data_IF_649074034612
#
_entry.id   IF_649074034612
#
_cell.length_a   1.000
_cell.length_b   1.000
_cell.length_c   1.000
_cell.angle_alpha   90.00
_cell.angle_beta   90.00
_cell.angle_gamma   90.00
#
_symmetry.space_group_name_H-M   'P 1'
#
loop_
_entity.id
_entity.type
_entity.pdbx_description
1 polymer ?
#
# COMPACT_ATOMS: atom_id res chain seq x y z
N UNK A 1 19.72 -1.88 -0.21
CA UNK A 1 20.71 -1.26 -0.25
C UNK A 1 21.61 -1.58 -1.26
N UNK A 2 22.52 -3.28 -1.12
CA UNK A 2 23.40 -3.35 -1.88
C UNK A 2 23.28 -3.82 -3.70
N UNK A 3 21.82 -4.05 -3.25
CA UNK A 3 20.88 -4.20 -4.95
C UNK A 3 20.87 -2.93 -5.58
N UNK A 4 20.38 -1.60 -4.92
CA UNK A 4 20.24 -0.15 -5.50
C UNK A 4 21.27 0.85 -4.81
N UNK A 5 22.51 0.40 -4.65
CA UNK A 5 23.57 1.52 -4.14
C UNK A 5 23.24 3.24 -4.63
N UNK A 6 22.67 3.48 -6.08
CA UNK A 6 22.69 4.18 -6.42
C UNK A 6 21.40 4.78 -6.51
N UNK A 7 20.74 5.41 -5.62
CA UNK A 7 18.99 5.77 -5.41
C UNK A 7 18.41 6.12 -6.76
N UNK A 8 19.95 7.19 -7.48
CA UNK A 8 18.98 7.82 -8.75
C UNK A 8 18.54 6.65 -9.74
N UNK A 9 19.09 5.64 -9.82
CA UNK A 9 19.22 5.06 -10.99
C UNK A 9 17.45 4.58 -11.52
N UNK A 10 17.23 4.60 -12.43
CA UNK A 10 16.07 4.18 -12.67
C UNK A 10 16.21 2.73 -13.18
N UNK A 11 14.84 1.73 -12.51
CA UNK A 11 14.79 0.47 -12.70
C UNK A 11 14.20 -0.05 -14.07
N UNK A 12 15.22 -0.85 -14.60
CA UNK A 12 14.93 -1.20 -15.58
C UNK A 12 13.94 -2.73 -15.60
N UNK A 13 13.15 -2.94 -16.34
CA UNK A 13 12.64 -4.10 -16.82
C UNK A 13 12.73 -4.49 -18.25
N UNK A 14 12.35 -5.81 -18.43
CA UNK A 14 12.38 -5.97 -19.52
C UNK A 14 11.43 -5.44 -20.40
N UNK A 15 9.85 -5.16 -20.03
CA UNK A 15 8.81 -4.86 -20.81
C UNK A 15 8.57 -2.70 -20.30
N UNK A 16 9.51 -2.54 -19.88
CA UNK A 16 9.85 -1.08 -18.93
C UNK A 16 10.89 -0.41 -18.18
N UNK A 17 10.81 0.60 -18.13
CA UNK A 17 12.38 1.60 -17.47
C UNK A 17 11.34 2.64 -16.64
N UNK A 18 11.38 2.75 -15.33
CA UNK A 18 10.47 3.64 -14.00
C UNK A 18 11.79 4.46 -13.50
N UNK A 19 11.20 5.64 -13.71
CA UNK A 19 12.19 6.48 -12.86
C UNK A 19 12.20 5.55 -10.95
N UNK A 20 13.30 6.29 -10.35
CA UNK A 20 13.47 5.55 -8.94
C UNK A 20 12.61 6.28 -8.04
N UNK A 21 12.17 7.24 -8.46
CA UNK A 21 10.84 8.01 -7.41
C UNK A 21 9.21 7.67 -7.91
N UNK A 22 9.02 6.86 -8.61
CA UNK A 22 7.25 6.22 -8.64
C UNK A 22 7.52 5.05 -7.49
N UNK A 23 6.08 4.75 -7.15
CA UNK A 23 5.38 3.88 -6.40
C UNK A 23 6.44 2.84 -5.90
N UNK A 24 6.74 2.47 -6.41
CA UNK A 24 7.21 0.64 -6.59
C UNK A 24 8.73 1.46 -5.43
N UNK A 25 9.18 2.14 -5.60
CA UNK A 25 10.63 2.92 -4.95
C UNK A 25 9.98 3.14 -3.83
N UNK A 26 8.86 4.02 -4.12
CA UNK A 26 7.94 4.69 -2.71
C UNK A 26 7.67 3.64 -1.22
N UNK A 27 6.86 2.65 -2.06
CA UNK A 27 6.98 1.36 -1.14
C UNK A 27 7.92 0.99 0.09
N UNK A 28 9.04 0.66 -1.26
CA UNK A 28 9.96 0.14 -0.60
C UNK A 28 10.80 1.01 0.83
N UNK A 29 10.51 2.62 0.36
CA UNK A 29 11.12 3.40 1.34
C UNK A 29 10.01 3.16 2.20
N UNK A 30 8.70 3.18 2.65
CA UNK A 30 7.70 3.01 3.49
C UNK A 30 8.16 2.19 4.27
N UNK A 31 8.08 1.05 4.15
CA UNK A 31 8.84 -0.19 4.82
C UNK A 31 10.42 -0.08 5.33
N UNK A 32 11.00 0.83 4.29
CA UNK A 32 12.71 0.97 5.29
C UNK A 32 12.43 1.83 6.59
N UNK A 33 11.47 2.97 5.99
CA UNK A 33 10.93 3.62 7.38
C UNK A 33 10.15 3.22 8.19
N UNK A 34 9.52 2.12 8.67
CA UNK A 34 8.89 1.67 9.44
C UNK A 34 9.62 0.91 10.39
N UNK A 35 10.49 0.06 9.29
CA UNK A 35 12.28 -0.70 10.48
C UNK A 35 12.97 0.32 10.91
N UNK A 36 13.08 1.35 10.13
CA UNK A 36 13.87 2.38 11.23
C UNK A 36 13.38 2.89 12.31
N UNK A 37 12.03 2.68 12.51
CA UNK A 37 10.93 2.98 13.49
C UNK A 37 11.41 2.14 14.97
N UNK A 38 12.04 1.14 14.20
CA UNK A 38 12.17 -0.13 15.21
C UNK A 38 13.11 -0.35 15.74
N UNK A 39 14.13 -0.05 14.27
CA UNK A 39 15.76 -0.73 14.36
C UNK A 39 16.25 0.82 14.30
N UNK A 40 16.41 1.55 15.07
CA UNK A 40 17.76 3.06 14.30
C UNK A 40 18.82 3.29 13.79
N UNK A 41 18.80 1.90 12.94
CA UNK A 41 20.29 2.04 12.26
C UNK A 41 20.37 3.42 11.00
N UNK A 42 21.43 3.98 11.63
CA UNK A 42 21.49 5.44 10.80
C UNK A 42 21.98 5.20 9.10
N UNK A 43 22.32 4.01 8.51
CA UNK A 43 22.38 3.66 6.81
C UNK A 43 21.16 3.68 6.76
N UNK A 44 19.57 3.56 7.37
CA UNK A 44 18.12 3.18 6.66
C UNK A 44 17.95 4.72 6.64
N UNK A 45 18.12 5.80 7.60
CA UNK A 45 17.73 6.99 7.32
C UNK A 45 18.98 7.54 6.35
N UNK A 46 20.21 7.65 6.36
CA UNK A 46 21.07 7.79 5.26
C UNK A 46 20.67 7.59 4.11
N UNK A 47 20.05 6.38 4.05
CA UNK A 47 19.94 5.71 2.12
C UNK A 47 18.25 6.39 2.05
N UNK A 48 17.12 6.73 2.57
CA UNK A 48 16.21 7.65 2.62
C UNK A 48 16.48 8.77 2.68
N UNK A 49 17.32 9.55 3.14
CA UNK A 49 17.74 10.85 2.56
C UNK A 49 18.38 11.15 1.48
N UNK A 50 19.57 9.84 1.19
CA UNK A 50 20.26 10.55 -0.29
C UNK A 50 19.06 10.06 -1.35
N UNK A 51 17.98 9.51 -1.30
CA UNK A 51 16.98 9.27 -2.04
C UNK A 51 16.60 10.53 -2.48
N UNK A 52 15.64 11.09 -1.68
CA UNK A 52 15.04 12.74 -1.67
C UNK A 52 15.73 13.41 -2.15
N UNK A 53 17.24 13.68 -1.94
CA UNK A 53 18.30 14.56 -1.95
C UNK A 53 18.55 14.03 -3.48
N UNK A 54 18.63 12.96 -4.23
CA UNK A 54 18.65 12.52 -5.45
C UNK A 54 17.30 13.42 -6.67
N UNK A 55 16.25 13.26 -5.99
CA UNK A 55 15.29 13.16 -6.49
C UNK A 55 14.96 15.25 -6.35
N UNK A 56 15.49 15.97 -5.27
CA UNK A 56 15.38 17.05 -4.95
C UNK A 56 14.22 17.35 -4.33
N UNK A 57 13.58 16.02 -3.33
CA UNK A 57 12.44 15.73 -2.95
C UNK A 57 11.30 16.25 -4.00
N UNK A 58 11.23 16.05 -4.72
CA UNK A 58 10.07 16.01 -5.90
C UNK A 58 9.14 14.78 -6.44
N UNK A 59 8.04 15.12 -6.51
CA UNK A 59 7.38 14.09 -7.25
C UNK A 59 7.62 13.72 -8.75
N UNK A 60 7.26 12.68 -8.76
CA UNK A 60 7.27 12.10 -10.28
C UNK A 60 6.41 12.91 -10.87
N UNK A 61 6.57 13.65 -12.45
CA UNK A 61 5.85 14.52 -13.04
C UNK A 61 5.85 15.89 -12.68
N UNK A 62 6.32 16.40 -11.13
CA UNK A 62 6.82 17.42 -10.66
C UNK A 62 4.93 17.66 -9.84
N UNK A 63 4.83 18.78 -9.91
CA UNK A 63 3.37 19.76 -8.44
C UNK A 63 2.09 19.70 -9.67
N UNK A 64 2.31 19.06 -10.62
CA UNK A 64 1.42 19.05 -11.66
C UNK A 64 0.55 17.93 -11.65
N UNK A 65 1.09 16.81 -11.26
CA UNK A 65 0.31 15.12 -11.26
C UNK A 65 -0.46 15.39 -10.30
N UNK A 66 -1.54 14.74 -11.25
CA UNK A 66 -2.91 13.92 -10.37
C UNK A 66 -2.71 12.56 -10.25
N UNK A 67 -1.76 11.77 -10.63
CA UNK A 67 -1.75 10.32 -10.55
C UNK A 67 -0.96 10.27 -9.20
N UNK A 68 -1.60 9.06 -8.48
CA UNK A 68 -1.36 8.36 -7.11
C UNK A 68 -0.14 7.65 -7.09
N UNK A 69 0.35 7.33 -8.18
CA UNK A 69 1.60 6.42 -8.30
C UNK A 69 2.72 7.45 -8.34
N UNK A 70 2.65 8.41 -8.37
CA UNK A 70 3.61 9.58 -9.17
C UNK A 70 3.88 10.73 -7.01
N UNK A 71 3.08 9.99 -6.43
CA UNK A 71 2.74 11.16 -5.58
C UNK A 71 3.09 9.98 -4.08
N UNK A 72 3.14 8.90 -4.46
CA UNK A 72 3.96 7.91 -3.24
C UNK A 72 5.14 8.40 -2.61
N UNK A 73 6.03 8.74 -3.28
CA UNK A 73 7.33 9.27 -3.03
C UNK A 73 7.39 9.97 -1.76
N UNK A 74 6.16 11.03 -2.12
CA UNK A 74 5.78 12.39 -1.02
C UNK A 74 5.67 11.65 0.63
N UNK A 75 5.49 10.22 0.40
CA UNK A 75 4.83 9.78 1.83
C UNK A 75 6.08 9.66 2.69
N UNK A 76 7.43 9.20 1.97
CA UNK A 76 8.99 9.44 3.08
C UNK A 76 9.38 10.34 3.12
N UNK A 77 8.79 11.14 1.88
CA UNK A 77 10.05 12.57 2.34
C UNK A 77 9.25 12.96 3.34
N UNK A 78 7.96 13.48 3.77
CA UNK A 78 7.35 13.88 4.80
C UNK A 78 7.80 13.26 5.71
N UNK A 79 7.97 11.77 6.10
CA UNK A 79 8.42 10.65 7.23
C UNK A 79 9.80 11.68 7.07
N UNK A 80 10.89 11.80 6.62
CA UNK A 80 12.21 12.59 6.86
C UNK A 80 11.96 14.10 7.00
N UNK A 81 10.82 14.82 6.93
CA UNK A 81 10.46 16.20 7.45
C UNK A 81 9.95 16.23 8.40
N UNK A 82 9.62 15.50 8.97
CA UNK A 82 9.03 14.97 10.46
C UNK A 82 10.55 14.67 11.65
N UNK A 83 11.43 14.22 10.95
CA UNK A 83 12.26 13.40 11.65
C UNK A 83 13.44 15.31 11.59
N UNK A 84 13.23 15.72 10.24
CA UNK A 84 14.64 17.01 10.41
C UNK A 84 13.85 17.67 9.22
N UNK A 85 13.29 18.59 10.03
CA UNK A 85 12.31 19.59 9.45
C UNK A 85 13.26 20.89 8.50
N UNK A 86 13.16 20.64 6.97
CA UNK A 86 13.44 21.16 6.13
C UNK A 86 12.31 21.60 4.47
N UNK A 87 12.16 22.97 4.80
CA UNK A 87 11.10 23.41 3.75
C UNK A 87 10.93 22.58 2.48
N UNK A 88 12.36 22.57 1.85
CA UNK A 88 12.26 21.80 0.48
C UNK A 88 11.82 20.35 0.74
N UNK A 89 11.61 19.62 1.63
CA UNK A 89 11.02 18.18 1.86
C UNK A 89 10.02 18.08 1.79
N UNK A 90 9.00 19.12 1.58
CA UNK A 90 7.83 19.24 1.94
C UNK A 90 7.04 20.10 0.62
N UNK A 91 7.78 21.07 0.35
CA UNK A 91 7.26 22.11 -0.43
C UNK A 91 6.66 21.64 -2.11
N UNK A 92 7.30 21.00 -2.54
CA UNK A 92 6.58 20.54 -3.84
C UNK A 92 5.71 19.58 -3.90
N UNK A 93 5.24 18.91 -2.96
CA UNK A 93 4.21 17.95 -2.29
C UNK A 93 3.24 18.82 -1.73
N UNK A 94 3.52 19.81 -1.34
CA UNK A 94 2.50 20.83 -0.58
C UNK A 94 1.85 21.46 -2.16
N UNK A 95 2.51 21.97 -2.71
CA UNK A 95 1.78 22.85 -3.89
C UNK A 95 1.20 21.72 -4.92
N UNK A 96 1.81 20.37 -5.35
CA UNK A 96 0.96 19.02 -5.77
C UNK A 96 -0.40 19.50 -5.41
N UNK A 97 -0.67 19.00 -3.77
CA UNK A 97 -2.01 18.50 -3.18
C UNK A 97 -2.78 19.56 -2.75
N UNK A 98 -2.19 21.22 -3.11
CA UNK A 98 -2.67 22.41 -2.91
C UNK A 98 -3.55 22.63 -3.99
N UNK A 99 -2.81 21.92 -5.47
CA UNK A 99 -3.29 22.38 -6.54
C UNK A 99 -4.95 21.17 -6.87
N UNK A 100 -4.36 20.13 -6.10
CA UNK A 100 -5.51 19.45 -6.06
C UNK A 100 -6.51 19.55 -5.51
N UNK A 101 -6.36 19.95 -3.89
CA UNK A 101 -7.72 20.66 -3.14
C UNK A 101 -8.18 22.10 -3.45
N UNK A 102 -7.93 22.41 -4.40
CA UNK A 102 -8.56 23.99 -5.06
C UNK A 102 -9.46 23.61 -6.33
N UNK A 103 -9.53 22.47 -6.76
CA UNK A 103 -10.01 21.85 -7.64
C UNK A 103 -11.24 21.04 -7.55
N UNK A 104 -12.29 21.52 -8.28
CA UNK A 104 -13.73 20.31 -8.08
C UNK A 104 -13.32 18.67 -8.60
N UNK A 105 -12.16 18.79 -9.45
CA UNK A 105 -12.22 17.61 -9.89
C UNK A 105 -11.79 16.59 -8.78
N UNK A 106 -12.64 15.08 -8.90
CA UNK A 106 -12.74 14.04 -7.67
C UNK A 106 -12.07 13.29 -8.23
N UNK A 107 -12.15 12.95 -8.97
CA UNK A 107 -12.43 11.19 -9.99
C UNK A 107 -10.73 10.50 -10.61
N UNK A 108 -9.86 10.67 -9.90
CA UNK A 108 -8.73 10.57 -10.47
C UNK A 108 -7.98 9.35 -9.79
N UNK A 109 -8.58 8.53 -8.72
CA UNK A 109 -8.43 7.63 -8.46
C UNK A 109 -9.01 6.04 -8.63
N UNK A 110 -9.14 6.00 -9.93
CA UNK A 110 -9.69 4.70 -10.77
C UNK A 110 -9.49 3.24 -10.53
N UNK A 111 -8.19 3.18 -9.89
CA UNK A 111 -7.69 1.85 -9.48
C UNK A 111 -7.53 1.83 -7.95
N UNK A 112 -7.63 1.02 -7.17
CA UNK A 112 -7.29 0.69 -5.93
C UNK A 112 -6.24 1.16 -5.48
N UNK A 113 -5.07 0.82 -5.73
CA UNK A 113 -3.70 1.30 -5.16
C UNK A 113 -3.48 2.68 -5.19
N UNK A 114 -3.97 3.82 -6.12
CA UNK A 114 -3.99 5.11 -6.10
C UNK A 114 -4.31 5.40 -4.33
N UNK A 115 -5.03 4.58 -3.82
CA UNK A 115 -5.60 4.91 -2.48
C UNK A 115 -4.13 4.79 -1.92
N UNK A 116 -3.60 3.93 -1.65
CA UNK A 116 -2.22 3.65 -0.84
C UNK A 116 -1.23 5.40 -1.00
N UNK A 117 -1.43 4.99 -2.69
CA UNK A 117 -0.08 5.77 -3.28
C UNK A 117 -0.47 7.55 -2.95
N UNK A 118 -1.84 7.66 -2.45
CA UNK A 118 -1.72 9.57 -2.36
C UNK A 118 -2.74 9.44 -0.96
N UNK A 119 -3.59 8.88 -0.73
CA UNK A 119 -4.67 9.06 0.47
C UNK A 119 -3.39 9.53 1.71
N UNK A 120 -2.50 8.73 2.27
CA UNK A 120 -1.71 9.23 2.93
C UNK A 120 -1.16 10.69 2.73
N UNK A 121 -0.52 10.76 2.12
CA UNK A 121 0.14 12.61 1.57
C UNK A 121 -1.16 13.09 1.97
N UNK A 122 -2.21 13.23 1.31
CA UNK A 122 -3.55 14.47 2.14
C UNK A 122 -3.57 14.20 3.92
N UNK A 123 -3.09 13.10 4.40
CA UNK A 123 -4.03 12.93 5.78
C UNK A 123 -2.39 13.41 6.63
N UNK A 124 -0.79 13.86 5.83
CA UNK A 124 -0.13 13.94 6.53
C UNK A 124 0.05 15.44 6.39
N UNK A 125 -0.34 15.97 5.40
CA UNK A 125 -0.28 17.52 5.18
C UNK A 125 -1.39 18.08 5.72
N UNK A 126 -2.82 17.54 6.45
CA UNK A 126 -3.76 18.28 7.02
C UNK A 126 -3.54 18.02 8.57
N UNK A 127 -2.31 17.55 8.94
CA UNK A 127 -1.68 16.92 10.22
C UNK A 127 -0.62 18.28 10.37
N UNK A 128 0.19 18.36 9.20
CA UNK A 128 1.07 19.40 9.47
C UNK A 128 0.63 20.81 9.33
N UNK A 129 -0.25 21.11 8.34
CA UNK A 129 -0.70 22.47 7.96
C UNK A 129 -2.02 23.12 9.03
N UNK A 130 -2.54 21.62 9.67
CA UNK A 130 -3.51 21.84 10.27
C UNK A 130 -5.16 22.54 9.51
N UNK A 131 -5.23 21.69 8.03
CA UNK A 131 -5.87 22.62 7.31
C UNK A 131 -6.57 20.93 6.86
N UNK A 132 -7.95 21.16 7.49
CA UNK A 132 -8.92 20.36 7.32
C UNK A 132 -9.75 19.96 5.54
N UNK A 133 -9.23 20.97 4.83
CA UNK A 133 -9.10 21.16 3.28
C UNK A 133 -8.55 19.60 2.81
N UNK A 134 -7.20 19.06 3.19
CA UNK A 134 -6.47 18.10 3.23
C UNK A 134 -7.78 16.68 3.13
N UNK A 135 -8.57 16.37 4.36
CA UNK A 135 -9.12 15.74 4.63
C UNK A 135 -10.29 15.89 3.86
N UNK A 136 -11.07 16.42 3.39
CA UNK A 136 -12.41 16.89 2.77
C UNK A 136 -11.98 16.39 1.54
N UNK A 137 -11.09 17.01 0.79
CA UNK A 137 -10.08 16.53 -0.70
C UNK A 137 -10.19 15.14 -0.94
N UNK A 138 -9.30 14.16 0.30
CA UNK A 138 -8.97 12.79 0.51
C UNK A 138 -10.50 12.24 0.35
N UNK A 139 -11.86 12.66 1.61
CA UNK A 139 -12.70 11.87 1.51
C UNK A 139 -13.65 11.88 0.53
N UNK A 140 -13.41 13.21 -0.45
CA UNK A 140 -14.58 13.05 -1.36
C UNK A 140 -13.96 12.46 -2.41
N UNK A 141 -12.27 12.35 -3.01
CA UNK A 141 -11.82 11.32 -3.56
C UNK A 141 -12.06 9.67 -3.56
N UNK A 142 -11.81 9.46 -2.40
CA UNK A 142 -12.29 8.65 -1.56
C UNK A 142 -13.40 7.34 -2.02
N UNK A 143 -14.84 8.31 -1.18
CA UNK A 143 -16.03 7.94 -1.56
C UNK A 143 -16.26 8.37 -3.40
N UNK A 144 -15.58 8.90 -4.36
CA UNK A 144 -16.10 8.46 -5.38
C UNK A 144 -15.54 7.32 -6.13
N UNK A 145 -14.26 6.83 -5.73
CA UNK A 145 -13.46 5.62 -5.64
C UNK A 145 -14.76 4.39 -5.31
N UNK A 146 -15.17 4.58 -3.88
CA UNK A 146 -15.92 3.72 -3.52
C UNK A 146 -16.99 3.64 -3.74
N UNK A 147 -17.75 4.31 -4.00
CA UNK A 147 -19.42 4.37 -4.43
C UNK A 147 -19.63 4.69 -5.82
N UNK A 148 -18.97 5.33 -6.20
CA UNK A 148 -18.97 5.91 -7.84
C UNK A 148 -18.38 5.32 -8.88
N UNK A 149 -17.15 4.99 -8.75
CA UNK A 149 -16.35 4.73 -9.86
C UNK A 149 -16.66 3.43 -9.98
N UNK A 150 -16.46 3.23 -11.77
CA UNK A 150 -17.40 2.07 -12.37
C UNK A 150 -19.24 1.95 -12.10
N UNK A 151 -19.40 0.92 -12.05
CA UNK A 151 -20.75 0.86 -12.49
C UNK A 151 -21.83 0.56 -11.11
N UNK A 152 -20.83 0.35 -9.83
CA UNK A 152 -21.42 0.24 -8.66
C UNK A 152 -20.26 1.06 -7.46
N UNK A 153 -19.61 1.95 -7.94
CA UNK A 153 -18.32 2.13 -6.94
C UNK A 153 -17.77 0.52 -6.89
N UNK A 154 -15.76 1.14 -6.27
CA UNK A 154 -15.54 -0.58 -6.27
C UNK A 154 -14.75 -0.85 -5.36
N UNK A 155 -16.21 -0.68 -4.41
CA UNK A 155 -16.24 -1.34 -3.11
C UNK A 155 -17.77 -1.83 -2.83
N UNK A 156 -17.61 -3.72 -2.75
CA UNK A 156 -18.75 -4.29 -2.27
C UNK A 156 -19.55 -4.42 -1.06
N UNK A 157 -20.06 -3.89 -0.56
CA UNK A 157 -20.82 -3.80 0.96
C UNK A 157 -20.83 -5.19 1.42
N UNK A 158 -21.17 -6.12 0.88
CA UNK A 158 -21.90 -7.71 1.22
C UNK A 158 -20.20 -8.58 1.34
N UNK A 159 -19.18 -8.30 0.05
CA UNK A 159 -18.36 -9.36 0.28
C UNK A 159 -17.15 -8.46 0.97
N UNK A 160 -16.77 -7.23 1.63
CA UNK A 160 -16.57 -6.42 2.34
C UNK A 160 -14.96 -6.27 1.35
N UNK A 161 -14.75 -6.61 0.39
CA UNK A 161 -13.43 -6.81 -0.43
C UNK A 161 -13.99 -5.54 -1.45
N UNK A 162 -12.70 -4.82 -2.26
CA UNK A 162 -12.45 -3.82 -3.00
C UNK A 162 -12.04 -4.59 -4.72
N UNK A 163 -13.11 -4.39 -5.81
CA UNK A 163 -12.52 -4.14 -6.85
C UNK A 163 -11.14 -3.91 -7.25
N UNK A 164 -10.56 -4.26 -8.29
CA UNK A 164 -9.53 -3.40 -8.96
C UNK A 164 -9.41 -2.06 -9.15
N UNK A 165 -10.34 -2.22 -10.51
CA UNK A 165 -10.77 -1.20 -11.24
C UNK A 165 -11.95 -1.51 -11.93
N UNK A 166 -12.71 -0.43 -12.64
CA UNK A 166 -13.97 -1.12 -13.17
C UNK A 166 -14.21 -1.85 -13.95
N UNK A 167 -12.97 -2.18 -14.52
CA UNK A 167 -13.40 -3.53 -15.14
C UNK A 167 -13.36 -4.87 -14.70
N UNK A 168 -13.46 -5.21 -13.48
CA UNK A 168 -13.47 -5.79 -12.45
C UNK A 168 -14.47 -6.11 -12.01
N UNK A 169 -15.33 -5.22 -11.89
CA UNK A 169 -16.81 -4.81 -11.43
C UNK A 169 -17.90 -5.38 -11.51
N UNK A 170 -19.36 -6.14 -11.06
CA UNK A 170 -20.15 -6.89 -12.04
C UNK A 170 -20.54 -5.98 -12.91
N UNK A 171 -20.55 -6.95 -14.33
CA UNK A 171 -21.14 -8.16 -14.42
C UNK A 171 -19.70 -9.31 -14.65
N UNK A 172 -18.39 -8.81 -13.95
CA UNK A 172 -17.21 -9.42 -14.22
C UNK A 172 -17.25 -10.77 -13.31
N UNK A 173 -16.59 -11.76 -13.35
CA UNK A 173 -16.44 -13.22 -13.01
C UNK A 173 -15.60 -13.83 -13.36
N UNK A 174 -14.91 -14.21 -12.22
CA UNK A 174 -13.72 -15.43 -12.29
C UNK A 174 -14.36 -16.25 -12.78
N UNK A 175 -13.69 -17.40 -13.47
CA UNK A 175 -13.97 -18.60 -14.20
C UNK A 175 -14.84 -19.91 -13.03
N UNK A 176 -15.01 -19.88 -12.38
CA UNK A 176 -16.05 -20.17 -11.39
C UNK A 176 -17.73 -19.51 -11.11
N UNK A 177 -17.44 -18.45 -11.35
CA UNK A 177 -18.31 -17.53 -11.95
C UNK A 177 -18.20 -16.78 -10.26
N UNK A 178 -17.59 -16.21 -9.75
CA UNK A 178 -17.16 -15.57 -8.26
C UNK A 178 -16.95 -14.18 -8.45
N UNK A 179 -16.84 -12.84 -7.70
CA UNK A 179 -16.29 -12.02 -7.96
C UNK A 179 -14.95 -11.88 -7.90
N UNK A 180 -14.25 -11.43 -8.57
CA UNK A 180 -12.68 -11.13 -8.69
C UNK A 180 -12.08 -9.91 -7.83
N UNK A 181 -11.40 -10.55 -6.65
CA UNK A 181 -10.79 -9.58 -6.22
C UNK A 181 -9.50 -10.33 -5.80
N UNK A 182 -8.56 -9.06 -6.82
CA UNK A 182 -6.77 -8.98 -6.41
C UNK A 182 -6.44 -8.67 -5.15
N UNK A 183 -5.40 -10.11 -4.45
CA UNK A 183 -5.17 -9.94 -3.69
C UNK A 183 -4.15 -8.71 -2.96
N UNK A 184 -3.48 -8.17 -3.65
CA UNK A 184 -2.40 -7.15 -4.09
C UNK A 184 -3.06 -5.69 -3.64
N UNK A 185 -4.16 -5.44 -4.93
CA UNK A 185 -4.94 -4.64 -4.45
C UNK A 185 -5.91 -4.43 -3.63
N UNK A 186 -6.70 -5.36 -2.69
CA UNK A 186 -7.01 -5.57 -1.22
C UNK A 186 -5.98 -4.96 -0.54
N UNK A 187 -4.71 -5.49 -0.90
CA UNK A 187 -3.65 -4.81 0.44
C UNK A 187 -3.26 -3.77 0.02
N UNK A 188 -3.14 -2.91 -0.77
CA UNK A 188 -2.55 -2.23 -0.86
C UNK A 188 -4.36 -0.63 -0.33
N UNK A 189 -5.84 -1.48 -0.22
CA UNK A 189 -6.32 -0.58 -0.14
C UNK A 189 -6.41 -1.07 2.07
N UNK A 190 -6.01 -2.37 2.51
CA UNK A 190 -5.56 -2.00 3.88
C UNK A 190 -4.57 -1.39 4.44
N UNK A 191 -3.40 -1.00 3.38
CA UNK A 191 -2.28 -0.48 3.69
C UNK A 191 -2.24 1.34 3.66
N UNK A 192 -3.48 1.63 2.70
CA UNK A 192 -4.07 2.72 3.13
C UNK A 192 -4.82 3.37 4.33
N UNK A 193 -6.06 2.33 4.42
CA UNK A 193 -6.61 2.82 5.36
C UNK A 193 -5.82 2.60 6.92
N UNK A 194 -4.77 1.69 6.84
CA UNK A 194 -3.76 1.89 8.37
C UNK A 194 -3.21 3.20 8.32
N UNK A 195 -2.44 3.50 7.43
CA UNK A 195 -1.41 4.63 7.39
C UNK A 195 -2.57 6.07 7.38
N UNK A 196 -3.78 5.97 7.04
CA UNK A 196 -4.38 7.01 7.24
C UNK A 196 -4.90 7.24 8.39
N UNK A 197 -5.09 6.07 9.14
CA UNK A 197 -5.82 6.12 10.61
C UNK A 197 -4.38 6.40 11.45
N UNK A 198 -3.55 5.79 11.61
CA UNK A 198 -2.31 6.33 11.99
C UNK A 198 -1.92 7.89 12.28
N UNK A 199 -2.02 8.27 11.18
CA UNK A 199 -1.80 9.71 11.02
C UNK A 199 -2.81 10.65 11.25
N UNK A 200 -4.28 10.30 11.40
CA UNK A 200 -5.03 10.99 10.88
C UNK A 200 -6.10 11.04 12.89
N UNK A 201 -5.85 12.46 13.24
CA UNK A 201 -6.32 12.77 14.52
C UNK A 201 -7.71 12.25 15.15
N UNK A 202 -7.77 12.14 16.36
CA UNK A 202 -9.32 11.09 16.54
C UNK A 202 -10.51 11.96 15.81
N UNK A 203 -10.69 12.92 16.04
CA UNK A 203 -11.49 14.07 15.93
C UNK A 203 -11.22 14.52 14.19
N UNK A 204 -10.34 14.00 13.32
CA UNK A 204 -10.35 14.48 12.46
C UNK A 204 -12.12 14.17 11.16
N UNK A 205 -11.89 14.84 10.39
CA UNK A 205 -13.32 14.73 9.64
C UNK A 205 -13.32 13.57 8.61
N UNK A 206 -14.01 12.29 9.01
CA UNK A 206 -14.69 11.54 7.99
C UNK A 206 -13.59 10.31 8.50
N UNK A 207 -12.96 10.45 9.29
CA UNK A 207 -12.37 9.28 9.80
C UNK A 207 -13.16 8.09 10.56
N UNK A 208 -14.17 8.20 10.50
CA UNK A 208 -15.18 7.00 11.22
C UNK A 208 -15.48 6.04 9.61
N UNK A 209 -15.31 6.60 8.51
CA UNK A 209 -15.87 5.94 7.52
C UNK A 209 -14.60 5.21 6.69
N UNK A 210 -13.29 5.51 7.03
CA UNK A 210 -11.96 4.84 7.10
C UNK A 210 -11.91 3.54 8.42
N UNK A 211 -12.29 3.85 9.29
CA UNK A 211 -12.05 3.03 10.68
C UNK A 211 -13.04 2.00 10.36
N UNK A 212 -14.24 2.35 9.96
CA UNK A 212 -15.50 1.47 8.99
C UNK A 212 -14.91 0.28 7.76
N UNK A 213 -14.46 0.98 6.92
CA UNK A 213 -14.28 -0.19 6.07
C UNK A 213 -13.12 -1.11 6.38
N UNK A 214 -11.72 -0.48 7.29
CA UNK A 214 -11.20 -1.22 7.91
C UNK A 214 -11.55 -2.21 8.60
N UNK A 215 -12.33 -1.98 9.19
CA UNK A 215 -12.99 -3.09 10.17
C UNK A 215 -13.91 -4.47 9.31
N UNK A 216 -14.18 -3.25 8.45
CA UNK A 216 -14.95 -4.83 7.73
C UNK A 216 -14.11 -5.43 6.83
N UNK A 217 -12.98 -5.13 6.29
CA UNK A 217 -11.94 -5.70 5.44
C UNK A 217 -11.41 -6.66 6.59
N UNK A 218 -11.06 -5.73 7.66
CA UNK A 218 -10.46 -6.84 8.65
C UNK A 218 -11.44 -8.05 9.16
N UNK A 219 -12.57 -7.84 9.04
CA UNK A 219 -13.39 -9.03 9.34
C UNK A 219 -13.97 -10.00 8.29
N UNK A 220 -13.80 -9.65 6.76
CA UNK A 220 -14.06 -10.46 5.90
C UNK A 220 -12.95 -11.70 5.63
N UNK A 221 -11.70 -10.68 5.70
CA UNK A 221 -10.32 -11.78 4.74
C UNK A 221 -10.09 -12.79 5.54
N UNK A 222 -9.88 -13.35 7.07
CA UNK A 222 -9.79 -14.34 7.78
C UNK A 222 -10.31 -15.48 7.29
N UNK A 223 -11.66 -15.52 6.56
CA UNK A 223 -12.59 -16.44 6.13
C UNK A 223 -11.25 -17.08 4.93
N UNK A 224 -10.67 -16.23 3.86
CA UNK A 224 -9.98 -16.64 2.87
C UNK A 224 -8.58 -16.97 3.00
N UNK A 225 -8.18 -17.06 4.66
CA UNK A 225 -6.67 -17.52 5.03
C UNK A 225 -6.58 -18.64 3.88
N UNK A 226 -5.41 -19.19 3.40
CA UNK A 226 -4.98 -20.52 2.91
C UNK A 226 -4.69 -21.11 4.19
N UNK A 227 -5.18 -22.87 4.29
CA UNK A 227 -4.32 -23.72 5.35
C UNK A 227 -2.65 -23.58 5.25
N UNK A 228 -2.08 -23.36 4.07
CA UNK A 228 -0.51 -22.57 4.28
C UNK A 228 -0.49 -21.57 4.72
N UNK A 229 -1.78 -20.35 4.93
CA UNK A 229 -1.36 -19.12 5.52
C UNK A 229 -1.27 -17.62 4.69
N UNK A 230 -1.25 -18.46 3.49
CA UNK A 230 -1.13 -16.95 2.49
C UNK A 230 -2.79 -16.76 1.87
N UNK A 231 -2.80 -15.69 1.15
CA UNK A 231 -4.26 -15.44 0.52
C UNK A 231 -3.36 -15.82 -0.97
N UNK A 232 -4.31 -16.47 -1.98
CA UNK A 232 -4.48 -16.53 -3.16
C UNK A 232 -4.30 -15.10 -4.04
N UNK A 233 -3.86 -15.51 -5.39
CA UNK A 233 -3.95 -14.26 -5.86
C UNK A 233 -5.15 -13.15 -6.49
N UNK A 234 -6.51 -14.60 -6.79
CA UNK A 234 -7.67 -13.98 -6.69
C UNK A 234 -7.96 -14.65 -4.76
N UNK A 235 -8.55 -13.45 -4.52
CA UNK A 235 -9.00 -13.64 -2.90
C UNK A 235 -9.71 -15.01 -2.83
N UNK A 236 -11.10 -15.13 -3.42
CA UNK A 236 -12.41 -15.52 -3.78
C UNK A 236 -12.09 -16.75 -4.32
N UNK A 237 -11.42 -16.90 -5.37
CA UNK A 237 -11.19 -18.07 -6.22
C UNK A 237 -9.67 -18.71 -6.15
N UNK A 238 -9.70 -19.98 -5.92
CA UNK A 238 -8.58 -20.26 -5.59
C UNK A 238 -8.20 -21.66 -7.48
N UNK A 239 -8.87 -21.30 -8.45
CA UNK A 239 -9.02 -21.78 -9.49
C UNK A 239 -8.55 -20.52 -10.50
N UNK A 240 -8.74 -19.42 -9.96
CA UNK A 240 -8.38 -18.12 -10.67
C UNK A 240 -6.95 -17.47 -10.23
N UNK A 241 -5.77 -18.09 -10.67
CA UNK A 241 -4.65 -17.82 -10.28
C UNK A 241 -4.35 -18.15 -8.43
N UNK A 242 -4.52 -19.38 -8.26
CA UNK A 242 -4.62 -19.87 -6.61
C UNK A 242 -3.20 -19.82 -6.44
N UNK A 243 -2.60 -20.12 -5.26
CA UNK A 243 -1.24 -20.34 -4.54
C UNK A 243 -0.74 -19.25 -3.86
N UNK A 244 0.43 -18.95 -3.56
CA UNK A 244 1.32 -18.51 -2.48
C UNK A 244 1.16 -16.95 -3.38
N UNK A 245 1.16 -16.07 -2.54
CA UNK A 245 1.02 -14.43 -3.35
C UNK A 245 1.49 -14.13 -1.80
N UNK A 246 2.79 -13.30 -2.04
CA UNK A 246 3.17 -12.70 -0.79
C UNK A 246 2.96 -11.41 -0.73
N UNK A 247 2.75 -10.27 -1.70
CA UNK A 247 2.76 -8.58 -1.07
C UNK A 247 1.12 -8.44 -0.46
N UNK A 248 0.07 -9.48 -1.05
CA UNK A 248 -1.50 -9.26 -0.24
C UNK A 248 -1.32 -9.70 0.86
N UNK A 249 -0.79 -11.28 1.01
CA UNK A 249 -0.31 -11.46 2.03
C UNK A 249 0.06 -10.73 3.25
N UNK A 250 1.46 -10.21 3.14
CA UNK A 250 1.57 -9.06 3.94
C UNK A 250 1.35 -7.95 4.28
N UNK A 251 0.12 -7.25 3.41
CA UNK A 251 -0.40 -5.97 3.59
C UNK A 251 -1.52 -6.45 4.69
N UNK A 252 -2.18 -7.88 4.55
CA UNK A 252 -3.03 -7.96 5.40
C UNK A 252 -2.53 -8.56 6.74
N UNK A 253 -1.49 -9.14 6.95
CA UNK A 253 -0.62 -9.36 7.74
C UNK A 253 -0.48 -8.38 8.59
N UNK A 254 0.13 -6.94 8.04
CA UNK A 254 0.39 -5.59 8.10
C UNK A 254 -0.93 -4.69 8.83
N UNK A 255 -2.14 -4.89 8.43
CA UNK A 255 -3.18 -4.13 8.76
C UNK A 255 -3.90 -5.06 10.33
N UNK A 256 -3.95 -6.78 9.63
CA UNK A 256 -4.65 -6.85 11.00
C UNK A 256 -3.63 -6.97 12.62
N UNK A 257 -2.36 -6.73 12.09
CA UNK A 257 -1.27 -6.70 12.94
C UNK A 257 -1.20 -5.30 13.79
N UNK A 258 -1.29 -4.19 13.10
CA UNK A 258 -1.66 -2.47 13.30
C UNK A 258 -2.99 -2.54 14.15
N UNK A 259 -4.31 -3.42 13.58
CA UNK A 259 -5.44 -3.26 14.39
C UNK A 259 -5.51 -3.88 15.59
N UNK A 260 -4.64 -4.95 15.81
CA UNK A 260 -4.25 -5.05 16.86
C UNK A 260 -3.48 -4.46 18.46
N UNK A 261 -2.28 -3.88 17.60
CA UNK A 261 -1.35 -2.75 18.24
C UNK A 261 -2.26 -1.86 18.96
N UNK A 262 -3.56 -1.15 17.81
CA UNK A 262 -4.36 -0.02 18.35
C UNK A 262 -5.61 -0.67 19.03
N UNK A 263 -5.50 -1.94 19.58
CA UNK A 263 -7.16 -2.40 20.16
C UNK A 263 -7.85 -2.11 19.30
N UNK A 264 -8.37 -1.76 17.85
CA UNK A 264 -9.44 -2.28 17.42
C UNK A 264 -10.12 -3.62 17.11
N UNK A 265 -8.83 -4.34 16.72
CA UNK A 265 -8.91 -5.80 16.91
C UNK A 265 -9.00 -6.88 17.90
N UNK A 266 -9.70 -8.04 18.55
CA UNK A 266 -9.84 -8.93 19.06
C UNK A 266 -8.64 -9.76 19.10
N UNK A 267 -7.28 -9.51 20.03
CA UNK A 267 -5.77 -9.73 19.97
C UNK A 267 -6.06 -11.45 19.95
N UNK A 268 -6.82 -12.23 20.98
CA UNK A 268 -7.33 -14.08 21.20
C UNK A 268 -7.57 -14.01 19.42
N UNK A 269 -8.83 -13.70 18.47
CA UNK A 269 -8.90 -14.13 17.66
C UNK A 269 -7.87 -13.49 16.60
N UNK A 270 -6.86 -12.55 16.59
CA UNK A 270 -6.16 -12.23 15.10
C UNK A 270 -4.92 -13.14 14.92
N UNK A 271 -4.35 -13.06 16.40
CA UNK A 271 -2.61 -13.38 16.68
C UNK A 271 -2.87 -14.87 16.14
N UNK A 272 -3.31 -15.93 16.35
CA UNK A 272 -3.32 -16.84 15.32
C UNK A 272 -2.72 -16.97 13.78
N UNK A 273 -3.89 -15.93 13.45
CA UNK A 273 -3.79 -15.75 11.72
C UNK A 273 -2.92 -14.63 11.10
N UNK A 274 -2.24 -13.96 12.08
CA UNK A 274 -1.43 -12.91 12.00
C UNK A 274 0.00 -14.24 11.97
N UNK A 275 0.10 -14.80 12.95
CA UNK A 275 1.20 -15.62 12.86
C UNK A 275 1.54 -16.57 11.82
N UNK A 276 0.32 -17.32 11.42
CA UNK A 276 0.22 -17.86 10.51
C UNK A 276 0.72 -17.40 9.31
N UNK A 277 0.31 -16.57 9.10
CA UNK A 277 0.59 -15.92 7.36
C UNK A 277 2.21 -15.46 7.55
N UNK A 278 2.46 -14.72 8.70
CA UNK A 278 4.00 -14.57 9.02
C UNK A 278 4.86 -15.58 9.04
N UNK A 279 4.70 -16.63 9.85
CA UNK A 279 5.74 -17.88 9.42
C UNK A 279 5.47 -18.62 8.37
N UNK A 280 4.41 -18.67 7.49
CA UNK A 280 4.31 -18.91 6.22
C UNK A 280 5.53 -17.92 5.12
N UNK A 281 5.18 -16.81 5.09
CA UNK A 281 6.39 -15.74 4.19
C UNK A 281 7.63 -15.40 4.90
N UNK A 282 8.10 -16.06 5.87
CA UNK A 282 9.40 -16.19 6.70
C UNK A 282 9.89 -17.54 6.16
N UNK A 283 9.19 -18.35 6.15
CA UNK A 283 9.67 -19.63 6.10
C UNK A 283 9.75 -20.48 4.06
N UNK A 284 8.62 -19.75 3.34
CA UNK A 284 8.41 -20.05 1.95
C UNK A 284 8.66 -18.91 1.28
N UNK A 285 8.86 -18.05 1.37
CA UNK A 285 9.41 -16.84 0.65
C UNK A 285 10.85 -16.25 0.23
N UNK A 286 11.72 -16.60 1.79
CA UNK A 286 12.25 -15.33 1.97
C UNK A 286 13.64 -16.70 1.41
N UNK A 287 14.63 -16.21 0.75
CA UNK A 287 15.32 -16.61 -0.01
C UNK A 287 16.77 -16.44 0.62
N UNK A 288 17.87 -17.64 1.07
CA UNK A 288 19.04 -17.47 1.82
C UNK A 288 20.13 -16.00 1.46
N UNK A 289 19.84 -15.28 0.36
CA UNK A 289 20.60 -14.02 -0.11
C UNK A 289 19.23 -12.87 0.42
N UNK A 290 18.20 -12.80 0.80
CA UNK A 290 17.28 -11.68 1.39
C UNK A 290 16.33 -11.67 -0.18
N UNK A 291 16.58 -12.07 -1.29
CA UNK A 291 15.12 -12.16 -2.55
C UNK A 291 13.87 -12.82 -1.88
N UNK A 292 13.33 -12.39 -2.38
CA UNK A 292 11.66 -12.80 -1.91
C UNK A 292 10.60 -13.02 -3.06
N UNK A 293 11.05 -14.85 -2.93
CA UNK A 293 9.92 -15.36 -3.85
C UNK A 293 8.17 -14.84 -4.18
N UNK A 294 7.60 -15.89 -4.60
CA UNK A 294 5.93 -15.28 -4.80
C UNK A 294 5.87 -13.52 -4.91
N UNK A 295 6.08 -13.31 -5.11
CA UNK A 295 6.45 -11.44 -5.51
C UNK A 295 5.50 -11.68 -6.90
N UNK A 296 4.36 -11.26 -7.19
CA UNK A 296 3.78 -11.30 -8.34
C UNK A 296 4.23 -9.81 -8.81
N UNK A 297 4.86 -9.65 -9.92
CA UNK A 297 5.32 -8.24 -10.49
C UNK A 297 4.67 -7.01 -10.75
N UNK A 298 4.87 -6.05 -11.84
CA UNK A 298 3.97 -5.15 -11.27
C UNK A 298 2.71 -5.32 -12.86
N UNK A 299 1.86 -5.05 -12.57
CA UNK A 299 0.57 -5.28 -13.64
C UNK A 299 -0.80 -4.08 -13.31
N UNK A 300 -1.69 -4.82 -14.37
CA UNK A 300 -2.95 -3.79 -13.90
C UNK A 300 -4.10 -5.12 -13.35
N UNK A 301 -3.51 -6.56 -13.98
CA UNK A 301 -4.87 -7.24 -13.22
C UNK A 301 -4.16 -8.63 -13.05
N UNK A 302 -5.24 -9.20 -11.87
CA UNK A 302 -4.52 -10.68 -11.30
C UNK A 302 -4.11 -11.61 -12.38
N UNK A 303 -3.83 -11.90 -13.33
CA UNK A 303 -3.39 -12.81 -14.20
C UNK A 303 -1.44 -12.28 -14.76
N UNK A 304 -1.46 -11.19 -14.29
CA UNK A 304 0.11 -10.61 -14.72
C UNK A 304 0.68 -11.08 -13.67
N UNK A 305 1.94 -11.32 -14.49
CA UNK A 305 3.28 -11.75 -13.93
C UNK A 305 2.75 -13.82 -13.25
N UNK A 306 1.82 -14.21 -13.58
CA UNK A 306 1.10 -15.95 -13.26
C UNK A 306 2.04 -16.40 -13.94
N UNK A 307 2.29 -17.68 -13.59
CA UNK A 307 2.15 -18.05 -12.57
C UNK A 307 2.91 -17.55 -11.51
N UNK A 308 3.06 -17.38 -10.55
CA UNK A 308 4.50 -17.27 -9.19
C UNK A 308 4.98 -18.29 -8.42
N UNK A 309 5.92 -18.53 -8.55
CA UNK A 309 6.54 -19.48 -8.07
C UNK A 309 8.09 -18.76 -6.88
N UNK A 310 8.38 -19.43 -6.39
CA UNK A 310 10.18 -19.31 -5.15
C UNK A 310 11.14 -18.51 -6.35
N UNK A 311 11.33 -19.15 -7.36
CA UNK A 311 12.77 -18.48 -8.34
C UNK A 311 12.14 -17.41 -9.17
N UNK A 312 10.59 -16.99 -9.44
CA UNK A 312 10.27 -16.40 -10.33
C UNK A 312 10.74 -14.77 -9.71
N UNK A 313 11.67 -14.26 -10.78
CA UNK A 313 12.15 -13.23 -10.25
C UNK A 313 10.97 -11.95 -11.33
N UNK A 314 10.31 -11.10 -10.79
CA UNK A 314 9.37 -10.10 -10.82
C UNK A 314 9.82 -9.27 -11.81
N UNK A 315 9.28 -8.67 -12.83
CA UNK A 315 10.04 -7.14 -13.44
C UNK A 315 10.10 -5.76 -12.26
N UNK A 316 9.57 -5.92 -11.34
CA UNK A 316 10.47 -4.74 -10.30
C UNK A 316 10.16 -5.54 -8.56
N UNK A 317 10.94 -5.93 -7.86
CA UNK A 317 11.34 -6.80 -6.88
C UNK A 317 10.94 -5.38 -5.82
N UNK A 318 10.66 -4.21 -5.66
CA UNK A 318 11.15 -3.17 -4.58
C UNK A 318 10.06 -3.35 -3.46
N UNK A 319 9.05 -3.17 -4.18
CA UNK A 319 7.79 -2.61 -3.34
C UNK A 319 7.50 -4.05 -2.56
N UNK A 320 7.43 -5.19 -3.22
CA UNK A 320 7.30 -6.79 -2.64
C UNK A 320 8.11 -6.83 -1.35
N UNK A 321 9.61 -6.28 -1.02
CA UNK A 321 9.92 -5.87 0.20
C UNK A 321 9.51 -4.79 1.03
N UNK A 322 9.44 -3.64 0.48
CA UNK A 322 8.17 -2.90 1.83
C UNK A 322 7.31 -3.53 2.00
N UNK A 323 6.43 -3.84 1.38
CA UNK A 323 5.17 -4.85 2.13
C UNK A 323 5.37 -5.99 3.19
N UNK A 324 6.50 -6.61 2.94
CA UNK A 324 7.00 -7.65 4.31
C UNK A 324 7.91 -6.49 4.96
N UNK A 325 8.50 -5.90 5.04
CA UNK A 325 9.21 -4.74 6.17
C UNK A 325 7.80 -4.11 6.68
N UNK A 326 6.86 -3.56 5.51
CA UNK A 326 5.36 -3.09 7.06
C UNK A 326 5.23 -4.26 7.68
N UNK A 327 4.86 -5.46 6.99
CA UNK A 327 4.43 -6.50 7.48
C UNK A 327 5.35 -7.05 9.25
N UNK A 328 5.88 -7.41 8.67
CA UNK A 328 7.24 -7.63 10.21
C UNK A 328 7.28 -6.55 11.15
N UNK A 329 7.97 -5.24 10.68
CA UNK A 329 8.04 -4.14 11.14
C UNK A 329 6.65 -3.85 12.90
N UNK A 330 5.31 -4.47 12.04
CA UNK A 330 4.50 -3.98 13.36
C UNK A 330 4.33 -5.12 13.70
N UNK A 331 4.24 -6.49 13.37
CA UNK A 331 4.34 -8.02 13.90
C UNK A 331 5.12 -7.79 15.14
N UNK A 332 6.45 -6.81 14.68
CA UNK A 332 7.32 -7.20 15.81
C UNK A 332 6.97 -6.01 17.14
N UNK A 333 6.01 -5.22 16.76
CA UNK A 333 5.54 -4.42 18.02
C UNK A 333 4.28 -5.14 18.46
N UNK A 334 3.70 -6.09 18.14
CA UNK A 334 2.62 -6.56 18.82
C UNK A 334 3.10 -7.53 20.11
N UNK A 335 2.81 -7.02 21.32
CA UNK A 335 3.06 -7.52 23.10
C UNK A 335 2.11 -8.62 23.02
#
# INVERSE_FOLDING_TARGET
MNEWPDVSKPIWAADKTRPSNIWTRGVYYEGLMALYKIDKQKSYYDYAVSWGEAHKWGLRNGTKTRNGDDQCCGQTYMDLYLIDPKPERIRDIKACMDNMVNSEKKDDWTWVDALQMAMPVFAQLGVIYKDDRYYEKMYEMYMHTKNVEGTKGMYNPVEKLWYRDKDFDPPYTTPAGKSCYWSRGNGWVVAALVRVLDIMPKNAPHRAEYEKTFLEMMEALPAYQRTDGFWNVSITDETDFGGKELTGTALFTYGMAWGVNKGLLNKKKYTPIIAKAMNAMMKDCVHPNGFLGYVQGTGKEPKDGQPLSYDKVPNFTDFGVGCYLLAGAEVYKMK
#
